data_IF_681541019225
#
_entry.id   IF_681541019225
#
_cell.length_a   1.000
_cell.length_b   1.000
_cell.length_c   1.000
_cell.angle_alpha   90.00
_cell.angle_beta   90.00
_cell.angle_gamma   90.00
#
_symmetry.space_group_name_H-M   'P 1'
#
loop_
_entity.id
_entity.type
_entity.pdbx_description
1 polymer ?
#
# COMPACT_ATOMS: atom_id res chain seq x y z
N UNK A 1 -19.91 34.99 37.45
CA UNK A 1 -21.12 35.91 37.17
C UNK A 1 -21.12 35.10 35.65
N UNK A 2 -21.71 33.93 35.15
CA UNK A 2 -22.93 33.57 34.77
C UNK A 2 -23.35 33.67 33.48
N UNK A 3 -23.09 32.23 32.66
CA UNK A 3 -23.85 31.60 31.40
C UNK A 3 -24.35 32.37 30.26
N UNK A 4 -23.84 32.45 29.19
CA UNK A 4 -24.34 32.02 27.81
C UNK A 4 -24.20 30.48 27.57
N UNK A 5 -24.63 29.75 27.10
CA UNK A 5 -24.77 28.54 26.11
C UNK A 5 -25.53 29.07 24.95
N UNK A 6 -24.70 29.37 23.58
CA UNK A 6 -25.15 29.43 22.29
C UNK A 6 -24.57 28.48 21.68
N UNK A 7 -25.47 27.16 21.33
CA UNK A 7 -25.60 26.42 20.41
C UNK A 7 -25.64 27.19 18.82
N UNK A 8 -24.83 27.27 18.16
CA UNK A 8 -25.34 28.19 16.50
C UNK A 8 -24.50 26.58 15.45
N UNK A 9 -24.92 25.50 15.16
CA UNK A 9 -24.70 24.53 14.21
C UNK A 9 -24.73 25.27 13.11
N UNK A 10 -23.28 25.52 12.33
CA UNK A 10 -23.11 26.15 10.82
C UNK A 10 -22.45 24.67 10.36
N UNK A 11 -23.91 23.97 9.64
CA UNK A 11 -23.45 22.81 8.78
C UNK A 11 -22.72 22.71 7.34
N UNK A 12 -21.42 22.12 7.34
CA UNK A 12 -20.61 22.69 6.14
C UNK A 12 -20.70 21.76 5.54
N UNK A 13 -21.58 20.84 4.37
CA UNK A 13 -21.66 19.92 3.65
C UNK A 13 -20.85 20.28 2.48
N UNK A 14 -19.66 18.99 2.54
CA UNK A 14 -19.21 18.16 1.40
C UNK A 14 -18.70 19.68 0.48
N UNK A 15 -17.05 19.64 0.41
CA UNK A 15 -16.13 19.27 -0.86
C UNK A 15 -15.15 18.37 -0.16
N UNK A 16 -15.64 17.11 0.18
CA UNK A 16 -15.30 15.57 0.07
C UNK A 16 -14.42 15.72 -1.33
N UNK A 17 -13.51 16.40 -1.52
CA UNK A 17 -12.59 16.30 -2.70
C UNK A 17 -12.07 14.63 -2.14
N UNK A 18 -12.41 14.13 -3.44
CA UNK A 18 -11.72 12.49 -3.27
C UNK A 18 -10.17 12.04 -3.37
N UNK A 19 -9.25 12.86 -2.34
CA UNK A 19 -8.43 12.08 -1.87
C UNK A 19 -8.64 10.97 -1.47
N UNK A 20 -8.17 9.83 -2.44
CA UNK A 20 -8.09 8.72 -1.89
C UNK A 20 -7.69 8.47 -0.42
N UNK A 21 -8.01 8.84 0.54
CA UNK A 21 -8.15 8.62 1.92
C UNK A 21 -7.11 7.04 1.89
N UNK A 22 -6.37 6.65 2.75
CA UNK A 22 -5.41 5.67 2.68
C UNK A 22 -6.31 4.74 4.58
N UNK A 23 -7.08 4.04 3.88
CA UNK A 23 -8.06 3.94 5.15
C UNK A 23 -7.34 3.37 6.15
N UNK A 24 -7.34 3.29 7.70
CA UNK A 24 -6.88 3.13 8.92
C UNK A 24 -6.07 1.45 8.03
N UNK A 25 -7.32 1.06 8.03
CA UNK A 25 -7.12 -0.60 7.78
C UNK A 25 -5.49 -0.76 6.62
N UNK A 26 -5.76 0.03 5.69
CA UNK A 26 -4.44 0.00 4.40
C UNK A 26 -3.72 -0.03 5.37
N UNK A 27 -3.12 1.73 6.12
CA UNK A 27 -1.72 2.03 6.98
C UNK A 27 -1.60 0.86 7.78
N UNK A 28 -2.33 0.44 8.28
CA UNK A 28 -2.19 -1.05 9.34
C UNK A 28 -1.31 -1.66 8.06
N UNK A 29 -1.96 -2.39 6.92
CA UNK A 29 -1.56 -3.34 6.27
C UNK A 29 -0.18 -3.12 5.94
N UNK A 30 -0.20 -1.94 5.23
CA UNK A 30 1.26 -1.57 4.80
C UNK A 30 2.49 -1.63 6.06
N UNK A 31 1.97 -0.89 7.11
CA UNK A 31 2.53 -1.13 8.19
C UNK A 31 3.16 -2.48 8.84
N UNK A 32 2.59 -3.67 8.75
CA UNK A 32 2.90 -4.73 8.78
C UNK A 32 3.61 -5.48 7.77
N UNK A 33 3.75 -4.91 6.74
CA UNK A 33 4.02 -5.52 5.22
C UNK A 33 5.75 -4.69 5.63
N UNK A 34 5.87 -3.89 5.99
CA UNK A 34 7.09 -3.15 5.64
C UNK A 34 8.01 -3.47 7.04
N UNK A 35 7.51 -3.41 8.62
CA UNK A 35 8.00 -4.44 9.62
C UNK A 35 8.71 -5.88 9.24
N UNK A 36 7.89 -6.57 8.11
CA UNK A 36 7.86 -7.55 7.78
C UNK A 36 9.76 -8.00 6.85
N UNK A 37 9.39 -6.84 5.40
CA UNK A 37 10.29 -6.51 5.12
C UNK A 37 11.78 -6.20 5.54
N UNK A 38 12.16 -5.08 6.74
CA UNK A 38 12.50 -4.70 7.56
C UNK A 38 13.34 -6.16 8.37
N UNK A 39 12.42 -7.25 9.20
CA UNK A 39 13.25 -8.01 9.67
C UNK A 39 13.99 -9.04 8.56
N UNK A 40 13.39 -9.10 7.16
CA UNK A 40 14.01 -9.64 6.50
C UNK A 40 14.85 -9.46 5.81
N UNK A 41 15.12 -8.24 5.31
CA UNK A 41 16.26 -7.19 3.81
C UNK A 41 17.31 -6.48 5.20
N UNK A 42 16.70 -6.00 6.76
CA UNK A 42 17.60 -5.28 7.65
C UNK A 42 17.26 -3.70 7.13
N UNK A 43 15.78 -3.28 6.76
CA UNK A 43 16.10 -1.97 6.10
C UNK A 43 16.21 -1.06 7.45
N UNK A 44 17.03 -0.03 6.91
CA UNK A 44 17.54 1.67 7.31
C UNK A 44 15.80 2.29 7.99
N UNK A 45 15.88 2.91 8.96
CA UNK A 45 14.57 3.50 9.55
C UNK A 45 14.75 4.82 7.50
N UNK A 46 15.17 4.94 7.11
CA UNK A 46 14.93 6.25 5.46
C UNK A 46 14.64 4.89 4.64
N UNK A 47 14.79 3.86 4.55
CA UNK A 47 14.85 2.69 4.01
C UNK A 47 13.35 2.39 3.82
N UNK A 48 12.80 2.30 5.25
CA UNK A 48 11.12 1.87 5.62
C UNK A 48 10.60 3.08 5.00
N UNK A 49 10.89 4.18 5.40
CA UNK A 49 9.80 5.49 5.19
C UNK A 49 9.47 5.08 3.73
N UNK A 50 10.71 5.45 3.02
CA UNK A 50 10.50 5.12 1.57
C UNK A 50 9.90 4.25 1.02
N UNK A 51 10.00 2.66 1.32
CA UNK A 51 8.96 1.39 1.29
C UNK A 51 7.72 1.77 1.86
N UNK A 52 7.60 2.43 2.99
CA UNK A 52 6.15 2.47 3.53
C UNK A 52 4.96 3.22 2.40
N UNK A 53 5.76 4.58 1.61
CA UNK A 53 5.08 5.32 0.51
C UNK A 53 5.09 4.67 -0.80
N UNK A 54 6.01 3.68 -1.34
CA UNK A 54 5.83 3.03 -2.35
C UNK A 54 4.64 1.85 -1.97
N UNK A 55 4.32 1.30 -0.91
CA UNK A 55 3.64 0.27 -0.84
C UNK A 55 2.37 0.76 -0.57
N UNK A 56 1.96 2.42 -0.06
CA UNK A 56 0.72 2.78 -0.14
C UNK A 56 0.52 3.24 -1.35
N UNK A 57 1.69 3.84 -2.59
CA UNK A 57 0.97 4.37 -3.18
C UNK A 57 0.63 3.05 -4.48
N UNK A 58 1.05 2.29 -4.07
CA UNK A 58 0.65 1.07 -5.40
C UNK A 58 -0.39 0.05 -4.84
N UNK A 59 -1.14 0.66 -3.40
CA UNK A 59 -2.08 -0.10 -3.06
C UNK A 59 -3.40 0.81 -3.33
N UNK A 60 -2.88 2.05 -3.52
CA UNK A 60 -3.50 2.96 -3.49
C UNK A 60 -4.32 3.00 -5.46
N UNK A 61 -2.95 2.30 -6.10
CA UNK A 61 -3.09 2.15 -7.42
C UNK A 61 -3.75 0.84 -7.78
N UNK A 62 -3.69 -0.25 -6.81
CA UNK A 62 -4.46 -1.69 -7.53
C UNK A 62 -5.93 -1.06 -6.53
N UNK A 63 -5.81 -0.52 -5.69
CA UNK A 63 -7.92 -0.29 -5.72
C UNK A 63 -8.73 0.80 -6.39
N UNK A 64 -8.04 1.40 -7.08
CA UNK A 64 -8.56 2.19 -8.51
C UNK A 64 -8.40 1.12 -9.40
N UNK A 65 -7.66 0.49 -9.85
CA UNK A 65 -7.59 -0.45 -10.76
C UNK A 65 -9.26 -1.39 -10.77
N UNK A 66 -9.19 -2.38 -9.29
CA UNK A 66 -10.09 -2.58 -8.86
C UNK A 66 -11.39 -2.16 -9.08
N UNK A 67 -11.81 -1.10 -8.88
CA UNK A 67 -12.87 0.06 -8.95
C UNK A 67 -13.33 0.54 -10.53
N UNK A 68 -12.33 0.45 -11.92
CA UNK A 68 -12.09 0.97 -12.63
C UNK A 68 -12.63 -0.38 -13.69
N UNK A 69 -11.61 -1.67 -13.18
CA UNK A 69 -11.91 -2.28 -14.05
C UNK A 69 -12.82 -3.84 -13.32
N UNK A 70 -14.15 -3.34 -12.42
CA UNK A 70 -14.85 -4.35 -11.76
C UNK A 70 -15.80 -5.57 -12.43
N UNK A 71 -15.51 -4.95 -14.16
CA UNK A 71 -16.61 -6.02 -14.58
C UNK A 71 -15.48 -6.52 -15.66
N UNK A 72 -14.61 -6.19 -15.97
CA UNK A 72 -13.47 -6.80 -16.99
C UNK A 72 -12.40 -7.50 -15.89
N UNK A 73 -12.52 -8.97 -15.71
CA UNK A 73 -11.06 -9.32 -15.06
C UNK A 73 -9.99 -9.33 -15.70
N UNK A 74 -9.79 -9.47 -17.13
CA UNK A 74 -8.88 -9.70 -17.78
C UNK A 74 -8.07 -8.10 -17.94
N UNK A 75 -8.58 -7.44 -17.94
CA UNK A 75 -8.07 -5.86 -18.13
C UNK A 75 -7.21 -5.63 -16.46
N UNK A 76 -8.24 -5.73 -15.38
CA UNK A 76 -7.88 -6.03 -14.01
C UNK A 76 -6.80 -6.92 -13.88
N UNK A 77 -6.49 -7.94 -14.49
CA UNK A 77 -5.68 -8.83 -14.22
C UNK A 77 -4.14 -7.92 -15.04
N UNK A 78 -4.36 -7.54 -16.10
CA UNK A 78 -3.18 -6.67 -16.36
C UNK A 78 -2.65 -5.12 -15.78
N UNK A 79 -3.63 -4.86 -15.53
CA UNK A 79 -3.07 -2.93 -14.46
C UNK A 79 -2.65 -3.61 -13.36
N UNK A 80 -3.37 -4.62 -12.59
CA UNK A 80 -2.55 -4.92 -11.26
C UNK A 80 -1.59 -6.06 -11.31
N UNK A 81 -0.97 -6.40 -12.81
CA UNK A 81 0.29 -6.87 -13.11
C UNK A 81 1.17 -5.52 -13.20
N UNK A 82 1.07 -4.48 -13.83
CA UNK A 82 1.58 -3.55 -14.58
C UNK A 82 1.97 -2.55 -12.90
N UNK A 83 0.85 -2.53 -12.07
CA UNK A 83 1.47 -1.96 -11.06
C UNK A 83 2.25 -2.62 -9.96
N UNK A 84 2.81 -4.24 -10.14
CA UNK A 84 3.40 -5.10 -9.27
C UNK A 84 4.62 -4.71 -10.12
N UNK A 85 4.52 -4.73 -11.48
CA UNK A 85 6.11 -4.47 -12.03
C UNK A 85 6.76 -2.93 -11.40
N UNK A 86 5.79 -1.95 -11.28
CA UNK A 86 5.85 -0.63 -11.12
C UNK A 86 6.67 -0.63 -9.78
N UNK A 87 5.71 -1.10 -9.28
CA UNK A 87 6.35 -1.43 -7.62
C UNK A 87 7.82 -1.83 -7.18
N UNK A 88 8.15 -2.85 -8.04
CA UNK A 88 9.17 -3.36 -7.76
C UNK A 88 10.34 -2.90 -8.13
N UNK A 89 10.15 -1.62 -9.11
CA UNK A 89 11.04 -1.03 -9.83
C UNK A 89 11.57 0.12 -8.79
N UNK A 90 10.15 0.65 -8.50
CA UNK A 90 10.39 1.79 -7.24
C UNK A 90 11.21 0.95 -6.26
N UNK A 91 10.85 0.11 -5.50
CA UNK A 91 11.57 -1.37 -4.39
C UNK A 91 12.75 -1.43 -4.59
N UNK A 92 13.12 -1.48 -6.08
CA UNK A 92 14.45 -1.84 -6.16
C UNK A 92 15.51 -0.34 -6.02
N UNK A 93 14.94 0.53 -6.24
CA UNK A 93 15.20 1.60 -6.33
C UNK A 93 15.64 2.65 -4.36
N UNK A 94 15.32 1.72 -3.64
CA UNK A 94 15.14 2.05 -2.22
C UNK A 94 16.10 1.07 -1.28
N UNK A 95 16.45 0.34 -2.07
CA UNK A 95 17.41 -1.07 -1.54
C UNK A 95 18.76 -1.08 -2.40
N UNK A 96 19.58 -1.42 -1.10
CA UNK A 96 20.94 -1.58 -1.85
C UNK A 96 21.18 -2.91 -2.46
N UNK A 97 21.77 -3.44 -3.44
CA UNK A 97 22.03 -4.54 -4.17
C UNK A 97 21.94 -5.51 -3.42
N UNK A 98 22.50 -6.02 -2.53
CA UNK A 98 22.75 -7.11 -1.71
C UNK A 98 20.74 -7.44 -0.75
N UNK A 99 20.76 -6.57 -0.67
CA UNK A 99 19.16 -6.33 -0.13
C UNK A 99 18.10 -6.70 -1.34
N UNK A 100 18.24 -6.15 -2.53
CA UNK A 100 17.65 -6.56 -3.73
C UNK A 100 17.52 -7.69 -3.77
N UNK A 101 18.47 -8.89 -4.27
CA UNK A 101 18.98 -9.96 -3.87
C UNK A 101 18.30 -10.79 -2.90
N UNK A 102 18.13 -10.80 -1.61
CA UNK A 102 17.22 -11.20 -0.72
C UNK A 102 16.02 -10.91 -0.66
N UNK A 103 15.15 -9.69 -1.58
CA UNK A 103 13.89 -9.37 -1.78
C UNK A 103 13.32 -10.15 -2.63
N UNK A 104 14.15 -10.76 -3.75
CA UNK A 104 13.88 -11.18 -5.06
C UNK A 104 13.64 -12.94 -4.59
N UNK A 105 14.46 -13.27 -3.31
CA UNK A 105 14.14 -14.76 -2.84
C UNK A 105 13.29 -14.67 -2.12
N UNK A 106 12.96 -13.60 -0.66
CA UNK A 106 11.47 -13.64 0.05
C UNK A 106 9.99 -13.52 -0.93
N UNK A 107 10.41 -13.17 -2.46
CA UNK A 107 9.42 -12.86 -3.20
C UNK A 107 9.08 -14.29 -3.43
N UNK A 108 9.66 -15.00 -4.34
CA UNK A 108 9.73 -16.23 -4.51
C UNK A 108 9.36 -17.47 -3.51
N UNK A 109 9.88 -17.30 -2.27
CA UNK A 109 8.97 -18.07 -1.39
C UNK A 109 7.90 -17.63 -1.02
N UNK A 110 7.26 -16.47 -1.12
CA UNK A 110 6.22 -16.19 -0.81
C UNK A 110 4.86 -16.85 -1.77
N UNK A 111 5.73 -16.67 -2.79
CA UNK A 111 4.31 -17.21 -4.16
C UNK A 111 4.94 -18.68 -3.84
N UNK A 112 5.59 -19.48 -3.51
CA UNK A 112 5.91 -20.83 -3.51
C UNK A 112 4.96 -20.85 -2.36
N UNK A 113 4.50 -20.61 -1.25
CA UNK A 113 4.07 -20.92 -0.70
C UNK A 113 2.29 -20.36 -0.29
N UNK A 114 2.13 -19.71 -1.47
CA UNK A 114 1.08 -19.39 -1.84
C UNK A 114 0.34 -20.33 -2.79
N UNK A 115 1.06 -21.46 -3.68
CA UNK A 115 0.82 -22.50 -4.81
C UNK A 115 0.64 -23.72 -3.50
N UNK A 116 1.55 -24.12 -2.10
CA UNK A 116 1.58 -24.77 -1.44
C UNK A 116 -0.02 -24.54 -0.53
N UNK A 117 -0.28 -23.86 -0.41
CA UNK A 117 -1.72 -23.28 0.57
C UNK A 117 -3.03 -23.93 -0.41
N UNK A 118 -3.23 -23.89 -1.57
CA UNK A 118 -3.93 -23.48 -2.68
C UNK A 118 -4.33 -24.61 -2.99
N UNK A 119 -4.05 -26.30 -2.40
CA UNK A 119 -4.31 -27.64 -2.48
C UNK A 119 -5.28 -28.24 -1.44
#
# INVERSE_FOLDING_TARGET
MKKVFILLAWLSLLAAGTRAQTTPAAQAAVTSQVQRMTQELGLSADQQARLRQVLLLTRQHMDADRTAHQDDPAALQTAMAFDRAKSDELIQGVLTPAQYTRYQQYKAARIGQLHTVAH
#
